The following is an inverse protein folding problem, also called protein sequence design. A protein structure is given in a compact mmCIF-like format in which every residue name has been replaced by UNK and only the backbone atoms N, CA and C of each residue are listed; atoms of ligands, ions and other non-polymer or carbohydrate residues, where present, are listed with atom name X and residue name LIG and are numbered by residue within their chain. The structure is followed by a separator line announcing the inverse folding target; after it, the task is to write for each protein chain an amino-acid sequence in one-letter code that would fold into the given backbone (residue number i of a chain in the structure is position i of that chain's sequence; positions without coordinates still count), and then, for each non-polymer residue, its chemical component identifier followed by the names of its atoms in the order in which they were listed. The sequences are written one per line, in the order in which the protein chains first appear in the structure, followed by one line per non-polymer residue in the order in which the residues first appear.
data_IF_394118255229
#
_entry.id   IF_394118255229
#
_cell.length_a   1.000
_cell.length_b   1.000
_cell.length_c   1.000
_cell.angle_alpha   90.00
_cell.angle_beta   90.00
_cell.angle_gamma   90.00
#
_symmetry.space_group_name_H-M   'P 1'
#
loop_
_entity.id
_entity.type
_entity.pdbx_description
1 polymer ?
#
# COMPACT_ATOMS: atom_id res chain seq x y z
N UNK A 1 5.38 -7.12 1.79
CA UNK A 1 6.24 -7.97 2.75
C UNK A 1 6.78 -9.21 2.03
N UNK A 2 7.78 -9.19 1.86
CA UNK A 2 8.39 -10.86 1.32
C UNK A 2 7.72 -11.78 1.75
N UNK A 3 8.19 -11.80 3.27
CA UNK A 3 8.36 -13.63 3.86
C UNK A 3 6.06 -13.75 4.43
N UNK A 4 5.67 -12.26 4.62
CA UNK A 4 4.28 -12.51 5.22
C UNK A 4 3.06 -12.31 4.27
N UNK A 5 3.65 -12.05 2.85
CA UNK A 5 2.37 -12.07 1.40
C UNK A 5 2.98 -13.33 0.71
N UNK A 6 1.98 -14.20 0.69
CA UNK A 6 2.74 -14.78 -0.65
C UNK A 6 2.46 -14.44 -2.11
N UNK A 7 3.66 -14.85 -2.92
CA UNK A 7 3.69 -14.19 -4.27
C UNK A 7 2.20 -14.88 -4.96
N UNK A 8 1.92 -13.68 -5.59
CA UNK A 8 0.27 -13.61 -6.17
C UNK A 8 -0.54 -13.77 -5.27
N UNK A 9 -0.66 -13.74 -4.09
CA UNK A 9 -1.67 -13.19 -3.12
C UNK A 9 -2.73 -11.78 -3.21
N UNK A 10 -1.70 -10.74 -3.98
CA UNK A 10 -2.20 -9.71 -4.61
C UNK A 10 -1.59 -9.35 -5.75
N UNK A 11 -2.64 -9.00 -6.97
CA UNK A 11 -2.35 -9.26 -8.34
C UNK A 11 -2.87 -7.96 -8.85
N UNK A 12 -3.77 -7.50 -7.69
CA UNK A 12 -4.72 -5.56 -8.45
C UNK A 12 -4.79 -4.84 -7.49
N UNK A 13 -5.81 -3.73 -7.83
CA UNK A 13 -5.50 -2.84 -6.41
C UNK A 13 -7.44 -3.08 -6.05
N UNK A 14 -8.17 -4.09 -6.30
CA UNK A 14 -9.09 -4.44 -5.92
C UNK A 14 -8.94 -5.36 -4.85
N UNK A 15 -8.10 -6.49 -5.20
CA UNK A 15 -7.29 -7.30 -4.11
C UNK A 15 -7.42 -6.52 -2.47
N UNK A 16 -6.95 -5.14 -2.66
CA UNK A 16 -6.96 -4.56 -1.62
C UNK A 16 -7.78 -4.08 -0.27
N UNK A 17 -9.06 -4.35 -0.80
CA UNK A 17 -10.34 -4.29 -0.04
C UNK A 17 -10.84 -5.86 0.29
N UNK A 18 -10.04 -6.95 0.18
CA UNK A 18 -10.59 -8.47 0.27
C UNK A 18 -10.23 -8.78 1.80
N UNK A 19 -11.00 -8.92 2.80
CA UNK A 19 -11.00 -8.88 4.38
C UNK A 19 -9.86 -9.40 4.97
N UNK A 20 -9.28 -10.51 4.38
CA UNK A 20 -8.07 -11.35 4.37
C UNK A 20 -7.08 -10.32 4.90
N UNK A 21 -6.89 -9.18 4.15
CA UNK A 21 -5.85 -8.26 4.88
C UNK A 21 -6.37 -7.02 5.79
N UNK A 22 -7.42 -7.55 6.50
CA UNK A 22 -7.76 -6.55 7.85
C UNK A 22 -6.30 -6.30 8.94
N UNK A 23 -6.63 -5.27 8.75
CA UNK A 23 -5.08 -4.82 9.87
C UNK A 23 -3.76 -5.11 9.24
N UNK A 24 -3.78 -5.45 7.92
CA UNK A 24 -2.41 -5.52 7.55
C UNK A 24 -1.78 -4.44 6.15
N UNK A 25 -2.58 -3.74 6.17
CA UNK A 25 -2.45 -2.63 5.23
C UNK A 25 -1.97 -1.01 6.00
N UNK A 26 -0.72 -0.99 5.20
CA UNK A 26 -0.26 0.40 5.64
C UNK A 26 -0.74 1.82 4.39
N UNK A 27 -0.56 2.96 4.63
CA UNK A 27 -0.61 3.77 3.36
C UNK A 27 -0.44 5.41 4.13
N UNK A 28 -0.43 6.12 3.30
CA UNK A 28 -0.07 7.74 3.55
C UNK A 28 -1.53 7.91 3.38
N UNK A 29 -1.60 9.54 3.53
CA UNK A 29 -2.91 10.07 3.67
C UNK A 29 -3.61 9.60 2.08
N UNK A 30 -5.23 9.13 2.14
CA UNK A 30 -5.97 9.41 1.17
C UNK A 30 -6.23 10.97 0.54
N UNK A 31 -6.10 11.87 1.06
CA UNK A 31 -5.91 13.12 0.56
C UNK A 31 -4.54 13.75 -0.34
N UNK A 32 -3.45 12.88 -0.25
CA UNK A 32 -2.60 13.27 -0.61
C UNK A 32 -2.68 12.47 -2.49
N UNK A 33 -2.23 13.58 -3.41
CA UNK A 33 -2.28 13.74 -4.87
C UNK A 33 -2.19 12.34 -5.62
N UNK A 34 -0.95 11.29 -4.74
CA UNK A 34 -0.88 9.99 -5.44
C UNK A 34 -2.00 9.14 -5.11
N UNK A 35 -2.65 9.40 -4.16
CA UNK A 35 -3.73 8.44 -3.59
C UNK A 35 -5.07 8.70 -4.40
N UNK A 36 -5.45 10.53 -4.56
CA UNK A 36 -6.29 10.90 -5.11
C UNK A 36 -6.34 10.29 -6.51
N UNK A 37 -5.14 10.38 -7.25
CA UNK A 37 -5.10 10.03 -8.85
C UNK A 37 -5.55 9.02 -8.82
N UNK A 38 -4.71 7.61 -8.15
CA UNK A 38 -5.25 6.32 -8.24
C UNK A 38 -6.89 6.17 -8.09
N UNK A 39 -7.13 7.11 -6.69
CA UNK A 39 -8.84 6.68 -6.77
C UNK A 39 -9.93 7.18 -8.14
N UNK A 40 -9.13 8.25 -8.59
CA UNK A 40 -9.45 8.80 -9.38
C UNK A 40 -9.81 7.90 -10.84
N UNK A 41 -8.34 6.75 -11.56
CA UNK A 41 -8.46 6.07 -12.09
C UNK A 41 -9.88 4.94 -11.72
N UNK A 42 -9.42 4.58 -10.17
CA UNK A 42 -10.58 3.13 -10.12
C UNK A 42 -11.88 3.75 -10.61
N UNK A 43 -12.39 5.44 -10.10
CA UNK A 43 -13.16 5.53 -10.21
C UNK A 43 -13.85 5.64 -12.25
N UNK A 44 -13.43 6.15 -12.64
CA UNK A 44 -13.15 6.47 -14.22
C UNK A 44 -13.48 4.73 -14.58
N UNK A 45 -12.76 3.86 -14.11
CA UNK A 45 -12.86 2.31 -14.29
C UNK A 45 -13.95 1.70 -14.19
N UNK A 46 -14.51 1.78 -12.97
CA UNK A 46 -15.54 0.50 -12.35
C UNK A 46 -16.90 1.62 -11.42
N UNK A 47 -16.84 3.00 -11.93
CA UNK A 47 -17.99 3.83 -11.36
C UNK A 47 -18.01 4.10 -9.58
N UNK A 48 -18.90 4.88 -9.37
CA UNK A 48 -18.97 6.05 -7.80
C UNK A 48 -19.37 4.41 -7.00
N UNK A 49 -19.98 3.85 -7.30
CA UNK A 49 -20.43 3.22 -6.07
C UNK A 49 -19.26 1.93 -5.92
N UNK A 50 -18.60 1.46 -6.87
CA UNK A 50 -17.78 0.52 -6.77
C UNK A 50 -16.76 1.22 -5.83
N UNK A 51 -16.16 2.35 -6.15
CA UNK A 51 -14.99 3.28 -5.54
C UNK A 51 -15.59 3.49 -4.26
N UNK A 52 -16.79 3.93 -4.18
CA UNK A 52 -17.07 3.84 -2.65
C UNK A 52 -16.62 2.13 -1.67
N UNK A 53 -17.53 1.68 -2.08
CA UNK A 53 -16.91 -0.10 -1.75
C UNK A 53 -15.46 -0.20 -1.70
N UNK A 54 -14.52 0.21 -2.45
CA UNK A 54 -13.12 -0.44 -2.48
C UNK A 54 -12.56 0.33 -1.53
N UNK A 55 -12.68 1.55 -1.43
CA UNK A 55 -12.52 2.71 -0.17
C UNK A 55 -12.61 2.24 1.02
N UNK A 56 -14.10 2.01 1.52
CA UNK A 56 -14.49 1.26 2.50
C UNK A 56 -13.82 0.02 3.06
N UNK A 57 -13.94 -1.09 1.95
CA UNK A 57 -12.74 -1.89 2.14
C UNK A 57 -11.06 -1.73 2.18
N UNK A 58 -11.10 -1.19 1.90
CA UNK A 58 -9.37 -1.05 2.00
C UNK A 58 -9.40 0.17 3.54
N UNK A 59 -9.95 0.95 3.81
CA UNK A 59 -10.38 1.47 4.79
C UNK A 59 -10.29 0.45 5.98
N UNK A 60 -11.36 -0.13 6.02
CA UNK A 60 -11.51 -1.32 6.81
C UNK A 60 -9.95 -2.15 7.47
N UNK A 61 -9.26 -2.37 5.78
CA UNK A 61 -8.25 -3.22 6.14
C UNK A 61 -6.87 -2.06 6.25
N UNK A 62 -6.77 -1.17 7.06
CA UNK A 62 -6.04 -0.65 7.24
C UNK A 62 -5.32 -0.87 9.30
N UNK A 63 -4.11 -0.72 9.09
CA UNK A 63 -3.66 -1.46 10.53
C UNK A 63 -3.07 -0.32 11.46
N UNK A 64 -3.68 1.14 10.46
CA UNK A 64 -2.93 1.98 11.50
C UNK A 64 -3.35 3.25 10.67
N UNK A 65 -3.70 4.47 11.64
CA UNK A 65 -4.30 5.34 10.71
C UNK A 65 -3.35 5.92 10.10
N UNK A 66 -3.26 6.46 8.91
CA UNK A 66 -2.81 7.00 7.71
C UNK A 66 -1.78 7.94 8.08
N UNK A 67 -0.83 7.71 8.06
CA UNK A 67 0.76 9.16 8.08
C UNK A 67 1.58 8.85 7.21
N UNK A 68 2.66 9.80 7.49
CA UNK A 68 4.19 9.77 6.54
C UNK A 68 4.40 9.49 4.97
N UNK A 69 5.15 9.18 4.66
CA UNK A 69 5.18 8.91 3.28
C UNK A 69 5.22 7.74 2.82
N UNK A 70 5.61 7.77 1.37
CA UNK A 70 5.86 6.22 1.03
C UNK A 70 6.66 5.12 1.04
N UNK A 71 7.95 5.71 1.42
CA UNK A 71 9.27 5.25 2.11
C UNK A 71 8.59 5.29 3.82
N UNK A 72 8.15 5.82 4.24
CA UNK A 72 7.71 5.41 5.56
C UNK A 72 6.36 4.01 5.98
N UNK A 73 5.90 3.95 5.11
CA UNK A 73 5.25 2.58 4.79
C UNK A 73 5.96 1.66 4.43
N UNK A 74 7.09 1.48 3.42
CA UNK A 74 7.66 0.50 3.17
C UNK A 74 8.59 0.36 4.47
N UNK A 75 9.02 1.50 5.58
CA UNK A 75 9.85 1.40 6.71
C UNK A 75 9.02 0.33 7.86
N UNK A 76 7.01 0.91 7.24
CA UNK A 76 6.56 0.14 8.72
C UNK A 76 6.26 -1.41 8.33
N UNK A 77 6.24 -2.11 6.89
CA UNK A 77 6.69 -3.74 6.58
C UNK A 77 7.98 -3.97 6.99
N UNK A 78 8.71 -3.43 6.99
CA UNK A 78 10.20 -3.80 7.74
C UNK A 78 10.31 -3.79 8.83
N UNK A 79 9.38 -3.02 10.05
CA UNK A 79 9.16 -2.74 11.23
C UNK A 79 8.12 -3.98 11.58
N UNK A 80 7.46 -4.63 10.84
CA UNK A 80 6.34 -5.57 11.31
C UNK A 80 4.68 -4.88 11.67
N UNK A 81 4.53 -3.83 11.22
CA UNK A 81 3.58 -2.91 11.67
C UNK A 81 2.35 -2.94 10.58
N UNK A 82 3.02 -3.48 9.57
CA UNK A 82 1.87 -3.90 8.29
C UNK A 82 2.81 -5.01 7.50
N UNK A 83 1.80 -5.49 6.45
CA UNK A 83 2.13 -5.67 5.23
C UNK A 83 2.23 -5.85 3.92
N UNK A 84 1.14 -4.93 3.31
CA UNK A 84 1.19 -4.64 2.13
C UNK A 84 0.83 -2.60 2.28
N UNK A 85 1.54 -1.92 1.49
CA UNK A 85 1.29 -0.24 1.48
C UNK A 85 1.15 -0.47 -0.30
N UNK A 86 0.85 0.82 -0.74
CA UNK A 86 1.04 1.33 -1.59
C UNK A 86 2.04 2.33 -1.78
N UNK A 87 2.67 2.58 -2.30
CA UNK A 87 3.86 3.70 -3.02
C UNK A 87 4.10 3.80 -4.23
N UNK A 88 5.11 4.59 -4.71
CA UNK A 88 5.26 4.92 -6.13
C UNK A 88 7.18 4.00 -6.34
N UNK A 89 6.77 3.59 -7.19
CA UNK A 89 8.71 2.73 -7.76
C UNK A 89 9.79 3.62 -7.79
N UNK A 90 9.50 4.57 -7.47
CA UNK A 90 11.05 5.53 -7.80
C UNK A 90 11.34 5.35 -6.12
N UNK A 91 10.50 5.46 -5.40
CA UNK A 91 10.87 5.52 -4.01
C UNK A 91 11.95 4.52 -3.55
N UNK A 92 11.43 3.18 -4.15
CA UNK A 92 11.43 1.78 -4.07
C UNK A 92 13.63 2.36 -4.70
N UNK A 93 13.70 2.56 -5.67
CA UNK A 93 14.92 3.12 -6.51
C UNK A 93 15.89 3.84 -5.71
N UNK A 94 14.88 5.13 -4.75
CA UNK A 94 16.11 5.85 -3.79
C UNK A 94 16.56 4.83 -2.57
N UNK A 95 15.35 4.61 -2.33
CA UNK A 95 15.83 3.55 -0.73
C UNK A 95 16.84 2.69 -1.02
N UNK A 96 16.79 1.95 -1.94
CA UNK A 96 17.84 1.12 -2.95
C UNK A 96 19.17 2.26 -2.49
N UNK A 97 19.69 2.74 -2.51
CA UNK A 97 20.77 4.03 -2.78
C UNK A 97 21.17 4.24 -1.52
N UNK A 98 20.00 4.08 -0.53
CA UNK A 98 20.64 4.79 0.83
C UNK A 98 20.93 3.86 1.85
N UNK A 99 21.63 3.41 2.36
CA UNK A 99 22.41 2.41 3.36
C UNK A 99 21.05 2.54 4.48
N UNK A 100 21.01 3.35 5.21
CA UNK A 100 19.48 3.17 6.14
C UNK A 100 18.73 2.60 5.92
N UNK A 101 18.03 2.95 4.48
CA UNK A 101 16.72 2.57 3.77
C UNK A 101 16.64 1.08 2.82
N UNK A 102 17.67 0.52 2.36
CA UNK A 102 18.17 -0.24 1.81
C UNK A 102 17.63 -1.53 2.23
N UNK A 103 17.34 -1.55 3.82
CA UNK A 103 17.15 -3.01 4.72
C UNK A 103 15.59 -2.96 4.46
N UNK A 104 14.86 -1.61 4.61
CA UNK A 104 13.68 -1.79 4.30
C UNK A 104 12.84 -1.93 2.90
N UNK A 105 13.37 -1.69 1.97
CA UNK A 105 13.22 -1.97 0.54
C UNK A 105 13.54 -3.56 0.50
N UNK A 106 15.35 -4.08 0.65
CA UNK A 106 14.96 -4.96 0.84
C UNK A 106 14.01 -6.44 1.45
N UNK A 107 13.11 -5.93 2.31
CA UNK A 107 11.96 -6.76 2.98
C UNK A 107 10.88 -6.80 2.36
N UNK A 108 10.90 -5.41 1.14
CA UNK A 108 9.72 -6.06 -0.08
C UNK A 108 9.91 -6.43 -1.25
N UNK A 109 8.71 -6.82 -1.90
CA UNK A 109 8.86 -6.82 -2.98
C UNK A 109 7.58 -5.98 -3.49
N UNK A 110 7.69 -5.26 -5.16
CA UNK A 110 6.76 -4.80 -5.82
C UNK A 110 5.75 -5.47 -6.78
N UNK A 111 4.90 -5.81 -6.85
CA UNK A 111 3.81 -6.52 -7.22
C UNK A 111 3.21 -5.97 -8.30
#
# INVERSE_FOLDING_TARGET
SKDRVADGDVTTYEDLADPKWKGRICTRSFTNDYNVALTAAYLAHHGPEATKTWLEGLKANLAKKPEGGDRDQVKSIWAGECDISLGNTYYMGAMLKDDEQKQWAESVRIV
#
